data_IF_836618485706
#
_entry.id   IF_836618485706
#
_cell.length_a   1.000
_cell.length_b   1.000
_cell.length_c   1.000
_cell.angle_alpha   90.00
_cell.angle_beta   90.00
_cell.angle_gamma   90.00
#
_symmetry.space_group_name_H-M   'P 1'
#
loop_
_entity.id
_entity.type
_entity.pdbx_description
1 polymer ?
#
# COMPACT_ATOMS: atom_id res chain seq x y z
N UNK A 1 6.90 -0.78 -12.93
CA UNK A 1 7.36 0.27 -13.80
C UNK A 1 6.42 0.94 -14.70
N UNK A 2 5.89 2.06 -14.74
CA UNK A 2 5.03 2.51 -15.09
C UNK A 2 5.54 2.64 -16.90
N UNK A 3 4.37 2.89 -18.06
CA UNK A 3 4.95 2.66 -19.67
C UNK A 3 6.09 4.02 -19.77
N UNK A 4 5.93 4.78 -18.82
CA UNK A 4 6.85 5.95 -19.17
C UNK A 4 8.11 6.00 -18.80
N UNK A 5 8.48 5.09 -17.84
CA UNK A 5 9.98 4.69 -17.05
C UNK A 5 10.74 3.10 -17.90
N UNK A 6 9.59 2.74 -18.56
CA UNK A 6 10.13 1.56 -19.45
C UNK A 6 11.31 1.99 -20.26
N UNK A 7 11.26 3.12 -21.06
CA UNK A 7 12.08 3.12 -22.03
C UNK A 7 13.80 3.03 -21.02
N UNK A 8 13.91 3.71 -19.75
CA UNK A 8 14.71 4.40 -19.52
C UNK A 8 15.58 3.49 -18.11
N UNK A 9 15.05 2.36 -17.91
CA UNK A 9 15.22 1.72 -17.24
C UNK A 9 14.88 0.22 -17.14
N UNK A 10 15.93 -0.67 -15.85
CA UNK A 10 16.02 -1.85 -16.19
C UNK A 10 15.44 -2.74 -15.08
N UNK A 11 14.42 -3.42 -15.20
CA UNK A 11 13.99 -4.07 -13.87
C UNK A 11 14.57 -4.71 -13.59
N UNK A 12 15.25 -5.53 -12.52
CA UNK A 12 15.75 -5.80 -11.88
C UNK A 12 15.29 -6.70 -9.86
N UNK A 13 16.24 -7.74 -9.61
CA UNK A 13 16.52 -8.22 -8.63
C UNK A 13 14.76 -9.08 -8.43
N UNK A 14 13.85 -8.39 -6.95
CA UNK A 14 12.62 -9.91 -6.80
C UNK A 14 11.14 -8.81 -6.90
N UNK A 15 11.10 -9.40 -7.91
CA UNK A 15 9.46 -8.58 -7.74
C UNK A 15 8.85 -9.24 -7.05
N UNK A 16 7.89 -8.01 -6.70
CA UNK A 16 6.76 -8.42 -5.46
C UNK A 16 5.56 -7.82 -5.87
N UNK A 17 4.44 -8.07 -5.83
CA UNK A 17 2.86 -8.11 -6.15
C UNK A 17 2.15 -7.46 -5.16
N UNK A 18 2.09 -6.34 -4.97
CA UNK A 18 0.99 -5.37 -4.59
C UNK A 18 -0.07 -4.92 -4.97
N UNK A 19 -1.51 -4.93 -4.36
CA UNK A 19 -2.47 -4.45 -4.68
C UNK A 19 -3.33 -3.28 -3.92
N UNK A 20 -3.46 -2.43 -4.67
CA UNK A 20 -4.48 -1.40 -3.99
C UNK A 20 -5.77 -1.82 -3.27
N UNK A 21 -5.50 -1.65 -1.70
CA UNK A 21 -6.15 -1.95 -0.70
C UNK A 21 -6.92 -0.52 0.04
N UNK A 22 -8.80 -0.74 0.23
CA UNK A 22 -9.34 0.31 1.41
C UNK A 22 -8.77 -0.24 2.26
N UNK A 23 -8.98 1.07 3.00
CA UNK A 23 -8.01 0.96 4.59
C UNK A 23 -9.47 1.41 5.11
N UNK A 24 -10.05 0.56 6.09
CA UNK A 24 -11.12 1.13 6.57
C UNK A 24 -11.30 0.69 8.00
N UNK A 25 -12.26 1.57 8.92
CA UNK A 25 -12.16 1.06 11.02
C UNK A 25 -12.74 -0.18 10.48
N UNK A 26 -12.39 -1.97 11.54
CA UNK A 26 -12.61 -2.76 11.68
C UNK A 26 -14.26 -3.03 12.35
N UNK A 27 -14.48 -1.68 13.10
CA UNK A 27 -15.10 -2.07 14.15
C UNK A 27 -16.45 -1.00 13.49
N UNK A 28 -16.49 -0.77 12.33
CA UNK A 28 -17.74 0.21 11.51
C UNK A 28 -18.64 -0.73 12.04
N UNK A 29 -19.69 -0.21 12.50
CA UNK A 29 -20.92 -0.69 12.01
C UNK A 29 -21.71 -1.74 10.51
N UNK A 30 -21.88 -2.58 10.94
CA UNK A 30 -22.17 -3.69 9.29
C UNK A 30 -22.28 -3.09 7.92
N UNK A 31 -23.81 -1.60 8.54
CA UNK A 31 -23.93 -0.67 7.44
C UNK A 31 -23.49 0.38 6.66
N UNK A 32 -21.88 0.67 7.03
CA UNK A 32 -20.67 1.45 7.05
C UNK A 32 -19.59 0.76 6.76
N UNK A 33 -19.49 -0.75 6.84
CA UNK A 33 -18.40 -1.45 6.60
C UNK A 33 -18.86 -1.74 4.76
N UNK A 34 -17.41 -1.43 4.71
CA UNK A 34 -17.51 -1.83 2.85
C UNK A 34 -16.72 -3.08 2.53
N UNK A 35 -17.65 -4.00 1.74
CA UNK A 35 -16.99 -4.90 1.04
C UNK A 35 -17.04 -5.57 -0.11
N UNK A 36 -17.24 -4.37 -0.91
CA UNK A 36 -17.24 -4.36 -2.29
C UNK A 36 -17.04 -2.98 -2.89
N UNK A 37 -16.66 -2.91 -4.27
CA UNK A 37 -16.18 -1.51 -4.28
C UNK A 37 -17.29 -0.66 -5.02
N UNK A 38 -18.42 -1.46 -5.32
CA UNK A 38 -19.99 -0.29 -6.06
C UNK A 38 -20.52 0.24 -4.59
N UNK A 39 -19.87 -0.16 -2.95
CA UNK A 39 -20.70 0.50 -1.84
C UNK A 39 -19.69 2.16 -1.85
N UNK A 40 -18.63 2.11 -2.72
CA UNK A 40 -17.65 3.17 -2.52
C UNK A 40 -18.62 4.95 -2.97
N UNK A 41 -19.34 4.49 -3.75
CA UNK A 41 -20.62 5.08 -4.64
C UNK A 41 -21.18 6.14 -3.11
N UNK A 42 -20.97 7.39 -3.10
CA UNK A 42 -21.27 8.53 -1.86
C UNK A 42 -20.26 8.22 -0.59
N UNK A 43 -19.27 7.11 -0.57
CA UNK A 43 -18.08 7.76 0.13
C UNK A 43 -17.37 8.67 0.35
N UNK A 44 -16.73 9.26 0.96
CA UNK A 44 -15.52 9.89 0.97
C UNK A 44 -14.41 9.39 1.11
N UNK A 45 -13.67 9.02 0.12
CA UNK A 45 -12.28 8.67 0.27
C UNK A 45 -10.75 9.59 -0.04
N UNK A 46 -9.96 9.59 1.28
CA UNK A 46 -8.76 10.60 1.29
C UNK A 46 -7.82 9.73 0.50
N UNK A 47 -6.72 10.66 -0.14
CA UNK A 47 -5.74 10.04 -1.14
C UNK A 47 -5.03 11.84 -0.87
N UNK A 48 -3.34 11.39 -1.22
CA UNK A 48 -2.59 12.13 -1.82
C UNK A 48 -2.99 12.17 -3.16
N UNK A 49 -2.92 13.39 -3.31
CA UNK A 49 -3.33 14.49 -4.46
C UNK A 49 -2.07 13.86 -5.88
N UNK A 50 -2.53 13.89 -7.11
CA UNK A 50 -1.97 13.73 -8.18
C UNK A 50 -1.37 11.95 -7.63
N UNK A 51 -1.63 11.22 -7.27
CA UNK A 51 -0.98 9.82 -6.52
C UNK A 51 -1.80 8.69 -7.64
N UNK A 52 -0.66 7.67 -7.32
CA UNK A 52 -1.49 6.47 -8.15
C UNK A 52 -2.74 6.24 -7.60
N UNK A 53 -2.80 6.62 -6.84
CA UNK A 53 -4.26 6.22 -5.57
C UNK A 53 -4.91 6.98 -6.14
N UNK A 54 -5.17 8.15 -5.85
CA UNK A 54 -5.98 9.04 -6.54
C UNK A 54 -6.20 8.84 -8.10
N UNK A 55 -5.72 8.22 -9.13
CA UNK A 55 -5.91 8.29 -10.62
C UNK A 55 -6.76 6.74 -10.33
N UNK A 56 -6.21 5.67 -9.49
CA UNK A 56 -7.18 4.60 -9.44
C UNK A 56 -8.37 4.87 -9.19
N UNK A 57 -8.22 5.66 -8.10
CA UNK A 57 -9.98 5.73 -7.56
C UNK A 57 -10.81 6.86 -8.36
N UNK A 58 -10.30 7.97 -9.47
CA UNK A 58 -10.81 8.12 -10.65
C UNK A 58 -11.55 7.16 -11.84
N UNK A 59 -10.90 6.18 -11.98
CA UNK A 59 -10.66 4.79 -13.11
C UNK A 59 -11.71 4.41 -12.22
N UNK A 60 -11.88 3.56 -10.46
CA UNK A 60 -12.63 3.05 -10.37
C UNK A 60 -14.02 3.90 -10.08
N UNK A 61 -14.29 4.97 -10.13
CA UNK A 61 -15.35 5.90 -9.99
C UNK A 61 -16.09 5.93 -11.40
N UNK A 62 -14.95 5.58 -12.39
CA UNK A 62 -15.54 5.56 -13.65
C UNK A 62 -16.26 3.80 -13.84
N UNK A 63 -15.49 3.20 -13.53
CA UNK A 63 -16.18 1.70 -13.80
C UNK A 63 -17.29 1.59 -13.29
N UNK A 64 -17.32 1.77 -11.61
CA UNK A 64 -18.70 1.67 -11.24
C UNK A 64 -20.07 2.81 -11.25
N UNK A 65 -19.71 3.66 -12.27
CA UNK A 65 -20.72 4.52 -12.42
C UNK A 65 -21.19 6.07 -11.82
N UNK A 66 -19.85 5.78 -11.44
CA UNK A 66 -19.66 6.86 -10.62
C UNK A 66 -20.02 7.63 -8.73
N UNK A 67 -20.27 7.92 -8.38
CA UNK A 67 -20.47 8.39 -6.76
C UNK A 67 -19.45 8.53 -5.43
N UNK A 68 -18.05 7.90 -5.78
CA UNK A 68 -16.85 8.29 -5.47
C UNK A 68 -16.89 9.25 -4.54
N UNK A 69 -16.59 10.01 -3.93
CA UNK A 69 -16.20 11.21 -3.25
C UNK A 69 -14.65 11.08 -2.96
N UNK A 70 -13.75 11.73 -3.68
CA UNK A 70 -12.28 11.99 -3.75
C UNK A 70 -12.32 13.11 -3.01
N UNK A 71 -11.41 12.78 -1.78
CA UNK A 71 -10.80 14.02 -1.15
C UNK A 71 -9.16 13.54 -1.04
N UNK A 72 -8.57 14.59 -2.39
CA UNK A 72 -7.61 14.94 -2.55
C UNK A 72 -6.47 15.56 -1.46
N UNK A 73 -5.77 15.64 -0.40
CA UNK A 73 -4.88 15.81 -0.03
C UNK A 73 -3.53 16.43 -0.54
N UNK A 74 -2.92 17.37 0.35
CA UNK A 74 -1.47 18.06 -0.58
C UNK A 74 -0.55 17.09 0.00
N UNK A 75 0.21 16.57 -0.88
CA UNK A 75 1.33 15.81 -0.22
C UNK A 75 2.10 16.20 0.73
N UNK A 76 2.62 17.89 0.75
CA UNK A 76 3.86 18.48 1.73
C UNK A 76 3.01 18.56 3.16
N UNK A 77 1.70 18.42 3.21
CA UNK A 77 0.80 18.01 4.40
C UNK A 77 0.74 16.64 4.83
N UNK A 78 0.32 16.11 4.36
CA UNK A 78 0.12 14.69 4.85
C UNK A 78 0.63 13.32 3.86
N UNK A 79 1.13 12.21 4.33
CA UNK A 79 1.42 11.43 3.70
C UNK A 79 0.79 10.09 3.70
N UNK A 80 1.01 8.74 3.29
CA UNK A 80 0.19 7.67 3.14
C UNK A 80 0.04 7.15 4.44
N UNK A 81 1.16 7.23 5.40
CA UNK A 81 0.95 6.77 6.71
C UNK A 81 0.12 7.58 7.66
N UNK A 82 -0.01 8.91 7.51
CA UNK A 82 -0.40 9.55 8.11
C UNK A 82 -2.10 9.63 7.82
N UNK A 83 -2.60 9.33 6.43
CA UNK A 83 -3.91 9.22 6.23
C UNK A 83 -4.39 7.79 6.72
N UNK A 84 -3.52 6.78 7.17
CA UNK A 84 -3.62 5.92 7.75
C UNK A 84 -4.35 5.73 9.13
N UNK A 85 -3.51 6.50 9.75
CA UNK A 85 -3.54 6.94 11.20
C UNK A 85 -4.65 7.63 11.35
N UNK A 86 -5.03 8.44 10.41
CA UNK A 86 -6.15 9.56 10.92
C UNK A 86 -7.48 8.69 10.30
N UNK A 87 -7.67 7.47 9.86
CA UNK A 87 -8.44 6.72 9.35
C UNK A 87 -8.55 5.53 11.15
N UNK A 88 -7.69 5.20 11.43
CA UNK A 88 -7.95 4.65 12.89
C UNK A 88 -8.32 5.71 14.24
N UNK A 89 -7.96 6.95 13.60
CA UNK A 89 -8.08 7.46 15.06
C UNK A 89 -9.75 8.11 14.53
N UNK A 90 -9.92 7.69 13.44
CA UNK A 90 -11.60 8.12 12.93
C UNK A 90 -11.88 9.87 12.52
N UNK A 91 -10.28 10.56 12.48
CA UNK A 91 -10.44 11.50 11.86
C UNK A 91 -11.20 11.86 10.16
N UNK A 92 -10.65 10.57 9.69
CA UNK A 92 -11.30 10.51 8.20
C UNK A 92 -11.57 8.87 8.12
N UNK A 93 -12.62 8.96 7.13
CA UNK A 93 -13.56 7.45 7.04
C UNK A 93 -12.76 6.93 6.18
N UNK A 94 -12.01 6.75 5.39
CA UNK A 94 -11.65 5.78 4.61
C UNK A 94 -9.94 6.06 3.90
N UNK A 95 -9.36 5.64 3.34
CA UNK A 95 -7.94 5.84 2.43
C UNK A 95 -7.77 4.14 1.56
N UNK A 96 -7.03 4.41 0.48
CA UNK A 96 -6.62 3.61 -0.71
C UNK A 96 -5.16 3.56 -0.38
N UNK A 97 -4.44 2.66 -0.28
CA UNK A 97 -3.03 2.40 0.01
C UNK A 97 -2.52 1.24 -0.42
N UNK A 98 -1.34 0.84 -0.85
CA UNK A 98 -0.75 -0.45 -1.77
C UNK A 98 -0.90 -1.22 0.07
N UNK A 99 -1.27 -2.67 -0.64
CA UNK A 99 -1.29 -3.99 0.15
C UNK A 99 -0.09 -4.12 1.48
N UNK A 100 1.07 -4.05 0.85
CA UNK A 100 2.38 -3.80 1.96
C UNK A 100 2.07 -2.77 2.65
N UNK A 101 2.13 -1.38 2.59
CA UNK A 101 1.68 -0.27 3.24
C UNK A 101 1.18 -0.71 4.05
N UNK A 102 0.00 -0.82 4.13
CA UNK A 102 -1.55 -1.28 4.69
C UNK A 102 -1.39 -2.50 5.80
N UNK A 103 -0.28 -2.91 5.08
CA UNK A 103 0.08 -4.54 6.16
C UNK A 103 0.82 -4.22 7.14
N UNK A 104 1.95 -3.27 6.84
CA UNK A 104 3.18 -3.06 7.91
C UNK A 104 2.17 -1.99 9.05
N UNK A 105 1.75 -1.10 8.73
CA UNK A 105 0.89 0.08 9.23
C UNK A 105 -0.26 -0.90 10.12
N UNK A 106 -1.13 -1.99 10.00
CA UNK A 106 -2.05 -2.81 10.58
C UNK A 106 -1.18 -3.27 11.58
N UNK A 107 -0.09 -3.78 12.07
CA UNK A 107 0.80 -3.62 12.94
C UNK A 107 0.64 -3.00 13.95
N UNK A 108 0.62 -1.67 13.76
CA UNK A 108 0.29 -0.74 14.76
C UNK A 108 -1.04 -0.47 15.26
N UNK A 109 -1.53 -0.20 14.14
CA UNK A 109 -3.21 -0.22 13.72
C UNK A 109 -3.72 -1.24 13.91
N UNK A 110 -4.18 -2.02 14.98
CA UNK A 110 -4.85 -3.74 14.19
C UNK A 110 -6.24 -3.35 14.28
N UNK A 111 -7.17 -2.08 15.02
CA UNK A 111 -8.17 -2.03 14.71
C UNK A 111 -8.80 -1.81 13.24
N UNK A 112 -7.99 -2.00 12.04
CA UNK A 112 -8.33 -1.51 10.93
C UNK A 112 -8.09 -2.82 9.81
N UNK A 113 -9.70 -2.68 9.05
CA UNK A 113 -9.74 -3.80 8.20
C UNK A 113 -9.27 -3.28 6.76
N UNK A 114 -7.82 -3.55 6.30
CA UNK A 114 -7.41 -3.88 4.60
C UNK A 114 -7.67 -5.33 3.96
N UNK A 115 -8.98 -5.72 3.64
CA UNK A 115 -9.20 -6.49 3.16
C UNK A 115 -9.51 -6.20 1.53
N UNK A 116 -10.03 -4.87 1.52
CA UNK A 116 -11.11 -5.04 0.69
C UNK A 116 -9.83 -4.46 -0.94
N UNK A 117 -9.97 -5.10 -1.46
CA UNK A 117 -8.96 -4.83 -2.84
C UNK A 117 -9.58 -3.23 -3.62
N UNK A 118 -9.40 -3.06 -4.25
CA UNK A 118 -9.76 -1.75 -5.21
C UNK A 118 -8.75 -1.35 -6.15
N UNK A 119 -7.87 -2.73 -6.96
CA UNK A 119 -6.95 -2.23 -7.78
C UNK A 119 -6.58 -3.41 -8.16
N UNK A 120 -6.12 -4.03 -9.50
CA UNK A 120 -5.54 -5.04 -10.23
C UNK A 120 -4.11 -5.08 -9.36
N UNK A 121 -3.51 -5.84 -9.59
CA UNK A 121 -2.68 -6.97 -8.93
C UNK A 121 -1.33 -6.07 -9.65
N UNK A 122 -0.49 -5.58 -8.92
CA UNK A 122 0.77 -4.51 -9.75
C UNK A 122 2.09 -5.16 -9.16
N UNK A 123 3.63 -5.63 -10.24
CA UNK A 123 4.27 -5.84 -10.07
C UNK A 123 5.54 -4.78 -9.83
N UNK A 124 5.68 -4.67 -8.70
CA UNK A 124 7.12 -3.90 -8.56
C UNK A 124 8.05 -4.56 -8.51
N UNK A 125 9.37 -4.04 -8.72
CA UNK A 125 10.85 -4.40 -8.33
C UNK A 125 11.63 -3.15 -8.84
N UNK A 126 12.82 -3.43 -8.24
CA UNK A 126 13.94 -2.64 -8.32
C UNK A 126 14.15 -2.25 -9.57
N UNK A 127 14.92 -1.33 -9.91
CA UNK A 127 15.02 -0.79 -11.43
C UNK A 127 16.48 -0.14 -11.25
N UNK A 128 17.13 -0.50 -12.52
CA UNK A 128 18.71 0.36 -12.74
C UNK A 128 18.59 1.05 -14.27
N UNK A 129 19.09 1.90 -14.11
CA UNK A 129 18.95 2.69 -15.62
C UNK A 129 19.99 1.90 -16.57
N UNK A 130 19.10 2.28 -18.15
CA UNK A 130 19.36 1.40 -19.06
C UNK A 130 20.72 1.21 -19.35
N UNK A 131 21.63 2.11 -19.32
CA UNK A 131 22.99 2.37 -19.47
C UNK A 131 23.86 1.40 -18.58
N UNK A 132 22.85 1.03 -17.25
CA UNK A 132 24.09 0.15 -16.29
C UNK A 132 23.12 -1.09 -16.44
N UNK A 133 22.94 -2.08 -17.42
CA UNK A 133 22.20 -3.24 -17.62
C UNK A 133 23.39 -4.25 -16.96
N UNK A 134 24.41 -4.20 -16.77
CA UNK A 134 25.45 -5.20 -16.01
C UNK A 134 25.13 -5.36 -14.96
N UNK A 135 24.19 -3.95 -14.23
CA UNK A 135 24.09 -4.07 -12.70
C UNK A 135 23.41 -4.49 -12.11
N UNK A 136 21.68 -4.89 -13.53
CA UNK A 136 20.78 -5.71 -13.19
C UNK A 136 20.72 -7.53 -13.02
N UNK A 137 22.15 -7.46 -14.50
CA UNK A 137 22.91 -8.64 -13.91
C UNK A 137 23.14 -9.47 -13.11
N UNK A 138 23.76 -8.64 -12.13
CA UNK A 138 24.73 -9.35 -10.73
C UNK A 138 23.61 -9.05 -9.76
N UNK A 139 22.38 -7.87 -9.50
CA UNK A 139 21.64 -8.03 -8.81
C UNK A 139 20.98 -9.03 -8.89
N UNK A 140 19.92 -9.67 -10.41
CA UNK A 140 19.85 -10.56 -10.10
C UNK A 140 20.10 -12.02 -9.66
N UNK A 141 21.36 -12.08 -9.90
CA UNK A 141 22.40 -13.34 -9.48
C UNK A 141 22.88 -13.68 -8.44
N UNK A 142 22.57 -12.18 -7.64
CA UNK A 142 22.70 -12.42 -6.04
C UNK A 142 21.35 -12.39 -5.56
N UNK A 143 20.19 -12.17 -6.22
CA UNK A 143 18.87 -12.22 -5.42
C UNK A 143 18.59 -13.69 -5.74
N UNK A 144 18.86 -14.49 -6.84
CA UNK A 144 18.75 -15.69 -7.21
C UNK A 144 19.12 -16.97 -5.89
N UNK A 145 20.59 -16.53 -5.49
CA UNK A 145 21.13 -17.47 -4.40
C UNK A 145 20.18 -17.68 -2.99
N UNK A 146 20.67 -18.84 -2.08
CA UNK A 146 19.75 -19.11 -1.26
C UNK A 146 19.64 -18.26 -0.09
N UNK A 147 21.05 -17.66 0.09
CA UNK A 147 21.36 -16.74 1.49
C UNK A 147 20.25 -15.46 1.52
N UNK A 148 20.43 -14.80 -0.03
CA UNK A 148 19.68 -13.61 0.21
C UNK A 148 17.87 -14.20 0.25
N UNK A 149 17.58 -14.79 -0.17
CA UNK A 149 16.24 -16.16 -0.57
C UNK A 149 15.30 -16.27 1.08
N UNK A 150 16.58 -16.64 1.91
CA UNK A 150 16.23 -17.16 3.40
C UNK A 150 16.00 -15.52 4.19
N UNK A 151 17.06 -14.97 3.74
CA UNK A 151 17.28 -13.69 5.11
C UNK A 151 16.14 -12.83 4.44
N UNK A 152 15.46 -12.62 3.07
CA UNK A 152 14.71 -12.00 2.55
C UNK A 152 12.92 -12.42 3.29
N UNK A 153 12.89 -13.75 3.14
CA UNK A 153 11.70 -14.44 3.77
C UNK A 153 11.81 -13.70 5.17
N UNK A 154 13.02 -13.98 5.67
CA UNK A 154 12.76 -13.68 7.52
C UNK A 154 12.36 -12.53 7.73
N UNK A 155 13.07 -11.51 6.81
CA UNK A 155 13.22 -10.29 7.09
C UNK A 155 11.12 -10.45 7.19
N UNK A 156 10.38 -10.20 5.55
CA UNK A 156 9.29 -10.28 5.53
C UNK A 156 8.38 -11.00 7.05
N UNK A 157 8.35 -11.60 7.05
CA UNK A 157 8.04 -12.35 8.33
C UNK A 157 8.33 -11.72 9.69
N UNK A 158 8.80 -10.98 10.10
CA UNK A 158 9.50 -9.95 11.19
C UNK A 158 8.54 -8.72 10.93
N UNK A 159 8.55 -8.64 9.81
CA UNK A 159 8.25 -6.57 9.89
C UNK A 159 6.77 -7.01 8.91
N UNK A 160 6.31 -7.92 8.39
CA UNK A 160 4.95 -8.12 8.18
C UNK A 160 3.71 -8.54 8.69
N UNK A 161 4.37 -9.76 9.80
CA UNK A 161 3.40 -11.00 9.94
C UNK A 161 3.45 -10.99 11.61
N UNK A 162 4.91 -10.09 12.42
CA UNK A 162 4.49 -10.25 13.30
C UNK A 162 3.97 -8.64 14.09
N UNK A 163 2.51 -8.82 14.38
CA UNK A 163 2.29 -7.91 15.44
C UNK A 163 2.96 -7.40 16.46
N UNK A 164 3.31 -5.94 15.71
CA UNK A 164 3.80 -5.03 17.34
C UNK A 164 3.24 -5.61 18.59
N UNK A 165 3.15 -6.07 19.35
CA UNK A 165 2.20 -5.66 20.69
C UNK A 165 2.69 -4.71 21.14
N UNK A 166 2.25 -3.71 21.27
CA UNK A 166 2.84 -2.27 21.97
C UNK A 166 3.16 -2.58 23.84
N UNK A 167 4.65 -3.08 23.63
CA UNK A 167 4.92 -3.43 24.81
C UNK A 167 5.54 -1.80 25.06
N UNK A 168 4.83 -1.87 26.25
CA UNK A 168 5.48 -0.28 26.91
C UNK A 168 5.41 -0.95 28.17
N UNK A 169 6.96 -1.47 28.16
CA UNK A 169 8.42 -1.95 28.72
C UNK A 169 9.40 -0.60 28.77
N UNK A 170 8.85 0.38 28.98
CA UNK A 170 9.55 1.63 29.54
C UNK A 170 10.44 0.82 30.90
N UNK A 171 11.46 -0.02 30.82
CA UNK A 171 12.15 0.01 32.13
C UNK A 171 12.98 1.50 32.71
N UNK A 172 12.07 2.06 33.19
CA UNK A 172 12.56 3.16 34.08
C UNK A 172 13.90 2.26 35.21
N UNK A 173 14.92 3.01 34.84
CA UNK A 173 16.42 2.27 35.52
C UNK A 173 16.57 3.60 36.49
#
# INVERSE_FOLDING_TARGET
VTAEYRERVVACGVENITHQVLVQPRRAPDSLRITDVTQLAGREVYVEDDSKYYHRLVNLNDEIGGGIIIRPVERDTLITEDLIAMVSDGEIPLTVVDSDIAALNKSYYPDLDITLQVGFPQRSAWAVARDEAWLADTINAWAAQEAPRRERATLLKRYYERSKQSGSDVYVL
#
